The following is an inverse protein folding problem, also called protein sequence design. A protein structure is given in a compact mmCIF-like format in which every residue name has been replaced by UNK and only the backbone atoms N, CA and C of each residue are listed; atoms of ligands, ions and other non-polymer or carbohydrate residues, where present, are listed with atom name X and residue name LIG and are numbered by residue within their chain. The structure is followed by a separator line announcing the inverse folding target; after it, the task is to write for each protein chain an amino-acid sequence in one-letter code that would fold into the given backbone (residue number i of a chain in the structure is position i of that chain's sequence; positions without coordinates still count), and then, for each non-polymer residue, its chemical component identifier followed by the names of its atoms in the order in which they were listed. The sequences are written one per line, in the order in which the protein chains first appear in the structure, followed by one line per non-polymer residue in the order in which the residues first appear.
data_IF_406838949703
#
_entry.id   IF_406838949703
#
_cell.length_a   1.000
_cell.length_b   1.000
_cell.length_c   1.000
_cell.angle_alpha   90.00
_cell.angle_beta   90.00
_cell.angle_gamma   90.00
#
_symmetry.space_group_name_H-M   'P 1'
#
loop_
_entity.id
_entity.type
_entity.pdbx_description
1 polymer ?
#
# COMPACT_ATOMS: atom_id res chain seq x y z
N UNK A 1 -3.35 -11.34 8.71
CA UNK A 1 -4.35 -12.27 7.35
C UNK A 1 -4.06 -11.14 6.69
N UNK A 2 -2.89 -10.62 6.15
CA UNK A 2 -3.15 -9.30 4.70
C UNK A 2 -3.12 -9.82 3.88
N UNK A 3 -2.77 -11.46 3.40
CA UNK A 3 -2.15 -12.14 2.01
C UNK A 3 -4.03 -12.63 1.23
N UNK A 4 -4.94 -12.49 2.11
CA UNK A 4 -6.17 -12.66 1.56
C UNK A 4 -6.95 -11.48 1.18
N UNK A 5 -6.70 -10.85 1.83
CA UNK A 5 -7.45 -9.38 1.85
C UNK A 5 -7.00 -8.63 0.43
N UNK A 6 -5.61 -8.56 0.55
CA UNK A 6 -5.31 -7.83 -0.95
C UNK A 6 -5.32 -8.76 -2.47
N UNK A 7 -5.95 -9.93 -2.28
CA UNK A 7 -6.09 -10.49 -3.70
C UNK A 7 -7.70 -10.06 -3.65
N UNK A 8 -8.38 -10.14 -2.79
CA UNK A 8 -10.15 -9.52 -2.90
C UNK A 8 -9.93 -8.13 -3.51
N UNK A 9 -9.14 -7.17 -2.76
CA UNK A 9 -8.79 -5.79 -2.62
C UNK A 9 -8.27 -5.14 -3.87
N UNK A 10 -7.07 -5.40 -4.93
CA UNK A 10 -6.25 -5.16 -5.84
C UNK A 10 -6.30 -6.10 -6.38
N UNK A 11 -6.45 -7.76 -6.30
CA UNK A 11 -6.50 -8.82 -7.66
C UNK A 11 -5.45 -9.45 -7.44
N UNK A 12 -4.32 -9.64 -6.20
CA UNK A 12 -2.94 -9.74 -6.55
C UNK A 12 -2.46 -10.45 -5.62
N UNK A 13 -1.72 -11.11 -5.64
CA UNK A 13 -0.45 -12.14 -4.83
C UNK A 13 0.36 -11.82 -4.30
N UNK A 14 0.77 -11.75 -3.30
CA UNK A 14 1.69 -11.32 -2.86
C UNK A 14 2.42 -11.84 -2.11
N UNK A 15 4.01 -11.80 -2.00
CA UNK A 15 5.07 -12.40 -0.89
C UNK A 15 5.51 -11.47 -0.07
N UNK A 16 4.95 -11.31 1.31
CA UNK A 16 5.32 -10.62 2.49
C UNK A 16 7.25 -10.52 2.84
N UNK A 17 7.66 -9.42 2.47
CA UNK A 17 9.08 -9.59 2.96
C UNK A 17 9.46 -8.79 4.27
N UNK A 18 10.33 -7.35 4.44
CA UNK A 18 10.59 -6.91 5.16
C UNK A 18 9.83 -5.76 5.58
N UNK A 19 9.48 -5.61 7.50
CA UNK A 19 8.85 -4.32 8.36
C UNK A 19 9.65 -3.36 7.35
N UNK A 20 9.10 -2.51 6.64
CA UNK A 20 9.87 -1.31 6.52
C UNK A 20 9.39 -0.04 7.75
N UNK A 21 8.11 -0.02 8.78
CA UNK A 21 7.55 1.31 9.90
C UNK A 21 6.68 0.62 10.22
N UNK A 22 6.69 0.71 11.77
CA UNK A 22 5.54 0.70 12.49
C UNK A 22 4.96 1.75 13.06
N UNK A 23 3.93 2.39 13.41
CA UNK A 23 3.24 3.51 13.16
C UNK A 23 2.14 3.48 14.38
N UNK A 24 2.10 4.11 15.36
CA UNK A 24 1.05 3.95 16.36
C UNK A 24 0.19 5.41 16.33
N UNK A 25 -1.21 5.05 15.56
CA UNK A 25 -2.47 5.87 15.76
C UNK A 25 -3.46 5.18 15.50
N UNK A 26 -4.26 5.45 16.60
CA UNK A 26 -5.46 4.67 16.88
C UNK A 26 -5.60 2.93 16.82
N UNK A 27 -4.31 2.60 17.05
CA UNK A 27 -3.73 1.43 16.70
C UNK A 27 -2.46 1.48 16.32
N UNK A 28 -1.73 0.01 16.65
CA UNK A 28 -0.29 -0.42 15.79
C UNK A 28 -0.39 -0.59 14.49
N UNK A 29 0.04 0.07 13.74
CA UNK A 29 0.09 -0.55 12.00
C UNK A 29 1.26 -0.62 11.89
N UNK A 30 1.55 -1.75 10.96
CA UNK A 30 2.83 -2.27 10.50
C UNK A 30 3.33 -2.35 8.96
N UNK A 31 3.72 -1.47 8.43
CA UNK A 31 4.32 -1.31 6.99
C UNK A 31 5.20 -2.23 6.19
N UNK A 32 4.77 -3.20 5.53
CA UNK A 32 5.91 -4.23 4.83
C UNK A 32 6.28 -4.37 3.60
N UNK A 33 7.54 -4.52 3.13
CA UNK A 33 7.55 -4.42 1.89
C UNK A 33 7.15 -6.06 1.22
N UNK A 34 6.75 -5.57 -0.07
CA UNK A 34 6.32 -7.13 -0.72
C UNK A 34 6.45 -6.92 -2.17
N UNK A 35 6.34 -8.46 -2.53
CA UNK A 35 6.45 -8.07 -4.30
C UNK A 35 4.84 -9.14 -4.84
N UNK A 36 4.76 -8.50 -5.51
CA UNK A 36 3.98 -9.46 -6.27
C UNK A 36 4.43 -10.83 -7.12
N UNK A 37 3.35 -11.47 -6.24
CA UNK A 37 3.91 -13.11 -7.14
C UNK A 37 3.10 -13.53 -8.44
N UNK A 38 1.63 -12.89 -8.30
CA UNK A 38 0.40 -13.84 -9.13
C UNK A 38 -0.66 -12.46 -9.17
N UNK A 39 -1.39 -12.97 -10.28
CA UNK A 39 -2.44 -12.49 -10.26
C UNK A 39 -2.03 -10.88 -11.43
N UNK A 40 -3.44 -10.09 -11.59
CA UNK A 40 -3.51 -8.89 -11.90
C UNK A 40 -3.70 -7.81 -11.44
N UNK A 41 -3.19 -6.85 -11.43
CA UNK A 41 -3.55 -5.27 -10.56
C UNK A 41 -4.60 -4.70 -11.28
N UNK A 42 -5.46 -4.56 -10.12
CA UNK A 42 -6.96 -3.58 -10.67
C UNK A 42 -7.82 -4.27 -11.11
N UNK A 43 -7.95 -5.64 -10.74
CA UNK A 43 -9.16 -6.49 -10.89
C UNK A 43 -9.93 -7.00 -9.89
N UNK A 44 -9.06 -6.76 -8.69
CA UNK A 44 -10.14 -6.42 -7.30
C UNK A 44 -11.38 -5.87 -7.27
N UNK A 45 -12.19 -6.44 -6.14
CA UNK A 45 -13.34 -6.33 -6.18
C UNK A 45 -13.47 -5.51 -4.14
N UNK A 46 -12.65 -4.94 -4.01
CA UNK A 46 -12.79 -4.37 -2.47
C UNK A 46 -14.02 -3.39 -2.49
N UNK A 47 -14.56 -3.34 -1.58
CA UNK A 47 -15.50 -2.81 -1.48
C UNK A 47 -15.51 -1.12 -0.89
N UNK A 48 -13.74 -0.85 -0.93
CA UNK A 48 -13.37 0.25 -0.84
C UNK A 48 -13.69 1.39 -2.06
N UNK A 49 -13.43 0.44 -2.98
CA UNK A 49 -13.73 0.94 -4.75
C UNK A 49 -14.64 1.13 -5.00
N UNK A 50 -15.98 0.95 -4.10
CA UNK A 50 -17.25 1.49 -4.84
C UNK A 50 -18.02 2.21 -3.90
N UNK A 51 -16.78 3.04 -2.81
CA UNK A 51 -17.68 3.91 -2.24
C UNK A 51 -17.74 5.71 -2.61
N UNK A 52 -19.05 5.39 -3.36
CA UNK A 52 -19.42 6.81 -4.02
C UNK A 52 -19.78 8.06 -3.68
N UNK A 53 -19.55 7.79 -1.70
CA UNK A 53 -20.08 9.38 -0.95
C UNK A 53 -18.76 9.85 -0.25
N UNK A 54 -17.55 8.62 -0.49
CA UNK A 54 -16.21 9.21 0.28
C UNK A 54 -14.98 9.81 -0.91
N UNK A 55 -15.09 9.73 -1.89
CA UNK A 55 -14.77 9.95 -3.46
C UNK A 55 -14.01 8.59 -4.14
N UNK A 56 -13.80 8.34 -5.07
CA UNK A 56 -13.07 6.98 -5.39
C UNK A 56 -11.74 6.68 -4.77
N UNK A 57 -11.41 5.68 -4.94
CA UNK A 57 -9.70 5.50 -4.54
C UNK A 57 -9.12 4.55 -5.62
N UNK A 58 -8.31 5.15 -6.34
CA UNK A 58 -7.88 4.03 -7.93
C UNK A 58 -5.88 4.02 -7.08
N UNK A 59 -5.79 2.64 -7.20
CA UNK A 59 -4.63 2.61 -6.76
C UNK A 59 -4.00 2.82 -8.28
N UNK A 60 -2.65 2.87 -7.96
CA UNK A 60 -1.32 3.82 -9.07
C UNK A 60 -0.25 3.20 -8.36
N UNK A 61 0.60 2.90 -9.63
CA UNK A 61 2.06 2.83 -9.38
C UNK A 61 2.44 4.32 -9.94
N UNK A 62 3.61 4.76 -8.20
CA UNK A 62 4.29 5.63 -8.62
C UNK A 62 6.14 5.52 -8.46
N UNK A 63 6.74 6.25 -9.28
CA UNK A 63 8.23 6.14 -8.72
C UNK A 63 8.22 6.30 -7.43
N UNK A 64 9.58 5.73 -6.78
CA UNK A 64 9.76 5.98 -5.58
C UNK A 64 10.39 7.67 -5.25
N UNK A 65 11.06 8.19 -6.36
CA UNK A 65 11.93 9.36 -6.49
C UNK A 65 10.62 10.28 -6.05
N UNK A 66 9.28 9.92 -6.52
CA UNK A 66 7.91 11.07 -6.81
C UNK A 66 7.82 11.16 -5.40
N UNK A 67 8.00 10.22 -4.68
CA UNK A 67 6.98 9.83 -2.99
C UNK A 67 7.51 11.35 -2.50
N UNK A 68 8.58 12.24 -1.87
CA UNK A 68 8.84 13.19 -1.48
C UNK A 68 7.69 14.11 -1.96
N UNK A 69 7.28 14.31 -2.99
CA UNK A 69 6.64 15.49 -4.14
C UNK A 69 4.84 14.86 -3.86
N UNK A 70 4.60 14.25 -3.16
CA UNK A 70 3.25 13.55 -3.37
C UNK A 70 2.74 14.09 -1.66
N UNK A 71 1.50 14.35 -1.11
CA UNK A 71 1.16 14.27 0.05
C UNK A 71 0.66 13.10 0.42
N UNK A 72 1.33 12.11 0.49
CA UNK A 72 1.52 10.59 1.15
C UNK A 72 1.16 11.34 2.89
N UNK A 73 -0.07 10.26 3.39
CA UNK A 73 0.10 10.11 4.88
C UNK A 73 0.16 8.82 5.29
N UNK A 74 0.56 7.94 6.01
CA UNK A 74 1.34 9.05 7.11
C UNK A 74 2.73 9.74 6.82
N UNK A 75 2.83 10.88 7.13
CA UNK A 75 4.33 11.72 6.54
C UNK A 75 5.68 10.48 6.86
N UNK A 76 5.41 10.48 8.14
CA UNK A 76 7.22 9.79 8.55
C UNK A 76 6.68 7.96 8.09
N UNK A 77 5.45 7.42 7.51
CA UNK A 77 5.79 5.81 6.70
C UNK A 77 6.62 6.39 5.24
N UNK A 78 5.75 7.13 4.33
CA UNK A 78 6.23 8.01 3.28
C UNK A 78 7.89 8.05 3.42
N UNK A 79 8.45 8.63 4.17
CA UNK A 79 9.34 8.91 4.41
C UNK A 79 10.61 7.83 4.59
N UNK A 80 10.07 7.05 5.35
CA UNK A 80 10.48 5.74 6.02
C UNK A 80 10.65 4.60 4.86
N UNK A 81 9.68 4.39 3.71
CA UNK A 81 9.73 4.24 2.33
C UNK A 81 10.60 4.87 1.40
N UNK A 82 10.71 6.11 1.10
CA UNK A 82 11.78 6.42 0.31
C UNK A 82 13.68 6.18 1.10
N UNK A 83 13.44 6.29 2.41
CA UNK A 83 14.96 5.88 2.42
C UNK A 83 15.45 4.34 2.75
N UNK A 84 14.23 3.58 2.49
CA UNK A 84 14.48 2.31 2.56
C UNK A 84 14.82 1.48 0.96
N UNK A 85 13.92 2.52 -0.22
CA UNK A 85 14.62 2.18 -1.51
C UNK A 85 15.26 3.00 -2.28
N UNK A 86 15.75 4.05 -1.43
CA UNK A 86 17.14 5.17 -1.84
C UNK A 86 18.66 4.28 -2.17
N UNK A 87 18.60 3.23 -1.05
CA UNK A 87 19.48 2.84 -0.62
C UNK A 87 20.36 1.65 -1.53
#
# INVERSE_FOLDING_TARGET
MIKVSLYEELGVRIQVEHLIATVKYKGTEYYYNAHIIGGVFGIGKGEEFELKDRGSYIPLWMPINELPNVNIKPYDVAQSVFDYYRK
#
